data_IF_430778481296
#
_entry.id   IF_430778481296
#
_cell.length_a   1.000
_cell.length_b   1.000
_cell.length_c   1.000
_cell.angle_alpha   90.00
_cell.angle_beta   90.00
_cell.angle_gamma   90.00
#
_symmetry.space_group_name_H-M   'P 1'
#
loop_
_entity.id
_entity.type
_entity.pdbx_description
1 polymer ?
#
# COMPACT_ATOMS: atom_id res chain seq x y z
N UNK A 1 -8.66 -14.84 1.51
CA UNK A 1 -8.84 -13.24 2.00
C UNK A 1 -9.81 -13.11 1.25
N UNK A 2 -10.35 -11.70 1.50
CA UNK A 2 -11.40 -11.29 1.19
C UNK A 2 -10.18 -9.69 0.80
N UNK A 3 -11.13 -9.01 -0.28
CA UNK A 3 -10.34 -8.15 -0.97
C UNK A 3 -10.51 -6.33 -0.29
N UNK A 4 -11.15 -6.55 0.61
CA UNK A 4 -11.27 -5.12 1.74
C UNK A 4 -10.10 -5.36 2.87
N UNK A 5 -9.34 -6.84 3.08
CA UNK A 5 -8.34 -6.97 3.90
C UNK A 5 -7.03 -5.99 3.79
N UNK A 6 -6.92 -5.28 4.61
CA UNK A 6 -5.90 -4.43 4.37
C UNK A 6 -4.32 -5.20 3.68
N UNK A 7 -4.36 -6.85 4.03
CA UNK A 7 -3.11 -7.59 3.30
C UNK A 7 -3.45 -8.13 2.14
N UNK A 8 -4.67 -7.68 1.45
CA UNK A 8 -4.93 -8.41 0.43
C UNK A 8 -3.85 -7.66 -0.55
N UNK A 9 -3.13 -8.88 -1.58
CA UNK A 9 -2.39 -8.61 -2.67
C UNK A 9 -3.56 -8.66 -3.94
N UNK A 10 -3.97 -7.99 -4.46
CA UNK A 10 -4.44 -8.54 -5.82
C UNK A 10 -3.29 -8.79 -6.68
N UNK A 11 -3.69 -9.65 -8.51
CA UNK A 11 -3.13 -10.31 -9.02
C UNK A 11 -2.45 -8.91 -9.90
N UNK A 12 -3.15 -8.01 -9.88
CA UNK A 12 -2.68 -6.66 -10.78
C UNK A 12 -1.44 -6.15 -9.65
N UNK A 13 -1.62 -6.23 -8.73
CA UNK A 13 -0.12 -5.43 -8.05
C UNK A 13 1.25 -5.77 -7.93
N UNK A 14 2.14 -4.76 -8.76
CA UNK A 14 3.35 -5.56 -8.56
C UNK A 14 4.41 -4.19 -8.43
N UNK A 15 5.63 -4.61 -8.10
CA UNK A 15 6.38 -3.79 -7.82
C UNK A 15 6.93 -2.37 -8.76
N UNK A 16 6.59 -2.54 -10.19
CA UNK A 16 6.29 -1.72 -11.36
C UNK A 16 5.28 -1.22 -11.53
N UNK A 17 4.02 -1.16 -10.67
CA UNK A 17 2.97 -0.33 -10.80
C UNK A 17 2.91 0.67 -10.51
N UNK A 18 2.59 1.84 -11.96
CA UNK A 18 2.58 3.08 -11.47
C UNK A 18 1.44 3.31 -11.04
N UNK A 19 0.80 3.63 -9.77
CA UNK A 19 -0.03 4.06 -9.07
C UNK A 19 -0.26 5.57 -9.71
N UNK A 20 0.57 6.85 -10.07
CA UNK A 20 -0.10 7.98 -10.58
C UNK A 20 1.02 7.81 -11.68
N UNK A 21 0.24 7.80 -12.82
CA UNK A 21 1.56 7.74 -14.74
C UNK A 21 1.27 9.04 -14.73
N UNK A 22 1.28 10.29 -13.78
CA UNK A 22 1.24 11.83 -14.19
C UNK A 22 2.79 12.14 -13.90
N UNK A 23 3.61 12.83 -14.48
CA UNK A 23 4.58 13.40 -13.94
C UNK A 23 4.57 14.42 -12.86
N UNK A 24 5.22 14.28 -11.66
CA UNK A 24 5.36 15.12 -10.92
C UNK A 24 5.67 16.90 -11.46
N UNK A 25 4.42 17.47 -11.73
CA UNK A 25 4.01 19.14 -12.12
C UNK A 25 3.83 20.01 -10.89
N UNK A 26 2.91 19.54 -10.21
CA UNK A 26 2.20 19.81 -9.04
C UNK A 26 1.92 19.21 -7.95
N UNK A 27 2.89 19.25 -7.05
CA UNK A 27 2.50 18.39 -5.46
C UNK A 27 1.25 18.02 -4.87
N UNK A 28 0.73 19.10 -4.76
CA UNK A 28 -1.09 18.98 -4.47
C UNK A 28 -1.43 18.31 -5.14
N UNK A 29 -1.84 18.64 -6.19
CA UNK A 29 -2.88 17.70 -7.31
C UNK A 29 -1.98 16.04 -7.55
N UNK A 30 -0.35 16.06 -7.42
CA UNK A 30 -0.03 14.71 -7.96
C UNK A 30 -0.54 13.71 -6.09
N UNK A 31 -0.48 14.36 -5.12
CA UNK A 31 -0.46 14.28 -3.69
C UNK A 31 -2.22 13.59 -3.55
N UNK A 32 -3.02 14.45 -4.17
CA UNK A 32 -4.39 14.02 -4.07
C UNK A 32 -4.22 12.81 -4.76
N UNK A 33 -3.81 12.79 -5.71
CA UNK A 33 -4.30 11.83 -7.39
C UNK A 33 -3.79 10.76 -6.59
N UNK A 34 -2.48 10.32 -5.65
CA UNK A 34 -1.50 9.27 -4.88
C UNK A 34 -2.73 9.01 -3.91
N UNK A 35 -3.12 9.80 -3.15
CA UNK A 35 -3.81 9.43 -1.76
C UNK A 35 -5.13 8.53 -2.21
N UNK A 36 -5.70 8.84 -3.76
CA UNK A 36 -7.14 8.32 -4.36
C UNK A 36 -6.50 6.64 -4.62
N UNK A 37 -5.61 6.70 -5.20
CA UNK A 37 -4.84 5.07 -6.11
C UNK A 37 -4.97 4.76 -4.68
N UNK A 38 -4.15 5.20 -3.90
CA UNK A 38 -3.92 4.05 -2.53
C UNK A 38 -4.88 3.67 -1.48
N UNK A 39 -5.93 4.55 -1.88
CA UNK A 39 -7.32 4.69 -0.86
C UNK A 39 -8.29 3.40 -1.53
N UNK A 40 -8.16 3.51 -3.38
CA UNK A 40 -8.84 2.77 -3.76
C UNK A 40 -8.40 1.04 -3.92
N UNK A 41 -7.41 1.02 -3.41
CA UNK A 41 -6.65 -0.33 -3.18
C UNK A 41 -6.44 -0.73 -1.51
N UNK A 42 -7.31 -0.17 -0.87
CA UNK A 42 -7.07 0.12 0.43
C UNK A 42 -5.28 0.18 1.26
N UNK A 43 -4.76 0.45 0.75
CA UNK A 43 -3.57 0.52 0.65
C UNK A 43 -3.04 2.15 1.70
N UNK A 44 -3.90 2.91 1.85
CA UNK A 44 -3.60 4.33 2.05
C UNK A 44 -3.03 4.11 4.11
N UNK A 45 -3.40 3.05 4.65
CA UNK A 45 -2.97 2.65 5.76
C UNK A 45 -1.65 2.76 6.13
N UNK A 46 -0.92 2.30 5.10
CA UNK A 46 0.84 2.03 5.12
C UNK A 46 1.86 3.05 4.95
N UNK A 47 1.17 4.26 4.50
CA UNK A 47 1.39 5.30 4.44
C UNK A 47 1.28 6.49 4.87
N UNK A 48 -0.02 6.31 5.53
CA UNK A 48 0.23 7.03 6.99
C UNK A 48 -0.04 6.72 8.50
N UNK A 49 0.38 5.77 8.18
CA UNK A 49 0.70 5.02 9.57
C UNK A 49 -0.21 4.39 10.26
N UNK A 50 -1.42 4.42 9.58
CA UNK A 50 -2.83 3.90 10.64
C UNK A 50 -2.27 2.37 10.80
N UNK A 51 -2.22 1.59 9.46
CA UNK A 51 -1.67 0.11 9.53
C UNK A 51 -0.25 0.08 10.16
N UNK A 52 -0.12 0.06 10.87
CA UNK A 52 1.29 -0.68 11.91
C UNK A 52 1.82 -1.95 11.93
N UNK A 53 2.98 -2.02 11.22
CA UNK A 53 3.59 -2.99 11.44
C UNK A 53 3.31 -4.20 13.09
N UNK A 54 2.79 -5.07 12.62
CA UNK A 54 2.57 -6.58 13.71
C UNK A 54 3.90 -6.78 14.50
N UNK A 55 3.68 -7.34 15.02
CA UNK A 55 5.13 -7.95 15.91
C UNK A 55 5.65 -9.18 15.20
N UNK A 56 7.06 -9.02 14.75
CA UNK A 56 7.42 -10.30 14.17
C UNK A 56 7.59 -11.69 14.79
N UNK A 57 7.93 -11.01 16.05
CA UNK A 57 7.68 -12.57 17.00
C UNK A 57 6.64 -13.49 17.43
N UNK A 58 5.49 -11.97 17.71
CA UNK A 58 4.65 -12.70 18.26
C UNK A 58 3.58 -13.03 16.76
N UNK A 59 3.66 -12.65 16.12
CA UNK A 59 2.51 -12.81 14.53
C UNK A 59 3.47 -13.18 13.50
N UNK A 60 4.13 -13.86 13.03
CA UNK A 60 5.04 -13.87 11.98
C UNK A 60 4.43 -13.58 11.04
N UNK A 61 3.51 -14.78 10.51
CA UNK A 61 2.93 -14.84 9.07
C UNK A 61 2.16 -13.40 8.88
N UNK A 62 1.11 -12.21 10.15
CA UNK A 62 1.03 -11.16 9.90
C UNK A 62 1.84 -10.29 9.35
N UNK A 63 3.34 -10.35 10.35
CA UNK A 63 4.31 -9.61 9.60
C UNK A 63 4.90 -9.54 8.37
N UNK A 64 4.89 -10.85 7.77
CA UNK A 64 5.20 -11.29 6.40
C UNK A 64 4.31 -10.64 5.36
N UNK A 65 3.12 -10.81 5.97
CA UNK A 65 2.15 -10.18 4.80
C UNK A 65 1.81 -8.41 4.80
N UNK A 66 2.55 -7.96 6.10
CA UNK A 66 2.54 -6.55 6.09
C UNK A 66 3.87 -6.16 5.72
N UNK A 67 4.38 -7.18 5.32
CA UNK A 67 5.98 -6.75 4.92
C UNK A 67 5.45 -6.40 3.48
N UNK A 68 5.20 -8.04 3.33
CA UNK A 68 4.87 -8.01 1.19
C UNK A 68 3.87 -6.00 1.20
N UNK A 69 3.02 -6.53 1.75
CA UNK A 69 2.65 -5.22 1.43
C UNK A 69 2.86 -3.53 1.32
N UNK A 70 3.71 -3.50 2.15
CA UNK A 70 4.66 -2.25 2.52
C UNK A 70 6.18 -2.54 1.45
N UNK A 71 6.26 -3.26 1.00
CA UNK A 71 7.56 -3.83 0.09
C UNK A 71 7.17 -3.09 -1.64
N UNK A 72 5.64 -3.52 -1.65
CA UNK A 72 4.97 -3.38 -2.74
C UNK A 72 4.94 -1.78 -2.75
N UNK A 73 4.76 -1.07 -1.84
CA UNK A 73 4.45 0.22 -1.70
C UNK A 73 5.83 0.98 -1.91
N UNK A 74 7.07 0.79 -1.60
CA UNK A 74 7.95 1.69 -1.24
C UNK A 74 8.65 1.01 -2.56
N UNK A 75 8.69 0.43 -3.60
CA UNK A 75 9.33 -0.22 -4.73
C UNK A 75 9.66 0.58 -5.75
#
# INVERSE_FOLDING_TARGET
MDSSHPYFVSHSDHPGLMLVPTKLTNYPSWSKSMIHALTAKNKIGFVNGSIKPPSETEQPTKYALWNQCNSMILS
#
